data_IF_670374891835
#
_entry.id   IF_670374891835
#
_cell.length_a   1.000
_cell.length_b   1.000
_cell.length_c   1.000
_cell.angle_alpha   90.00
_cell.angle_beta   90.00
_cell.angle_gamma   90.00
#
_symmetry.space_group_name_H-M   'P 1'
#
loop_
_entity.id
_entity.type
_entity.pdbx_description
1 polymer ?
#
# COMPACT_ATOMS: atom_id res chain seq x y z
N UNK A 1 37.70 -21.37 -24.65
CA UNK A 1 35.72 -20.29 -24.62
C UNK A 1 35.29 -20.84 -23.66
N UNK A 2 35.19 -21.72 -23.38
CA UNK A 2 33.83 -22.60 -22.14
C UNK A 2 34.58 -22.15 -20.73
N UNK A 3 35.39 -22.53 -20.15
CA UNK A 3 36.25 -22.34 -19.43
C UNK A 3 35.75 -20.38 -18.65
N UNK A 4 35.58 -19.90 -19.55
CA UNK A 4 35.66 -18.26 -18.98
C UNK A 4 33.87 -18.02 -18.37
N UNK A 5 33.36 -18.49 -19.19
CA UNK A 5 31.50 -18.46 -19.36
C UNK A 5 31.11 -19.10 -17.96
N UNK A 6 32.21 -20.11 -17.40
CA UNK A 6 31.69 -20.50 -16.03
C UNK A 6 31.36 -20.03 -14.86
N UNK A 7 32.69 -19.28 -14.53
CA UNK A 7 33.29 -18.77 -13.78
C UNK A 7 32.79 -17.12 -13.75
N UNK A 8 32.50 -16.34 -14.96
CA UNK A 8 32.13 -15.27 -14.50
C UNK A 8 30.54 -14.82 -14.25
N UNK A 9 29.59 -15.96 -14.45
CA UNK A 9 28.06 -15.88 -14.52
C UNK A 9 27.70 -15.98 -12.65
N UNK A 10 29.06 -17.15 -12.27
CA UNK A 10 28.59 -17.20 -10.39
C UNK A 10 29.36 -15.67 -9.70
N UNK A 11 30.29 -15.28 -10.27
CA UNK A 11 30.58 -14.02 -9.72
C UNK A 11 29.77 -12.80 -9.89
N UNK A 12 29.10 -12.62 -11.03
CA UNK A 12 28.13 -11.32 -11.48
C UNK A 12 27.33 -11.90 -10.74
N UNK A 13 26.42 -13.19 -10.20
CA UNK A 13 25.23 -13.42 -9.73
C UNK A 13 25.65 -13.24 -8.28
N UNK A 14 26.54 -13.51 -7.58
CA UNK A 14 26.71 -13.14 -5.94
C UNK A 14 27.12 -11.92 -5.89
N UNK A 15 27.77 -11.01 -6.92
CA UNK A 15 27.38 -9.95 -6.94
C UNK A 15 26.21 -8.60 -6.68
N UNK A 16 25.62 -9.74 -7.46
CA UNK A 16 23.89 -8.94 -7.19
C UNK A 16 23.22 -9.33 -6.21
N UNK A 17 23.97 -10.33 -5.74
CA UNK A 17 22.89 -10.67 -4.25
C UNK A 17 23.16 -10.37 -2.87
N UNK A 18 24.64 -9.00 -3.29
CA UNK A 18 25.05 -8.50 -2.02
C UNK A 18 24.79 -7.18 -2.05
N UNK A 19 24.10 -6.45 -3.25
CA UNK A 19 23.87 -5.25 -3.12
C UNK A 19 22.71 -4.61 -2.02
N UNK A 20 23.12 -4.03 -0.92
CA UNK A 20 22.40 -3.58 -0.06
C UNK A 20 20.44 -2.62 -0.76
N UNK A 21 19.88 -3.07 -0.26
CA UNK A 21 19.14 -2.07 -1.16
C UNK A 21 18.09 -1.09 0.36
N UNK A 22 18.63 -0.07 -0.31
CA UNK A 22 18.02 1.02 0.62
C UNK A 22 16.39 1.34 0.94
N UNK A 23 15.91 1.44 1.41
CA UNK A 23 14.49 1.37 2.02
C UNK A 23 13.57 0.21 2.00
N UNK A 24 14.44 -1.01 2.14
CA UNK A 24 13.92 -2.25 2.47
C UNK A 24 14.76 -3.36 2.99
N UNK A 25 14.19 -4.06 3.80
CA UNK A 25 14.68 -5.52 4.38
C UNK A 25 16.07 -5.73 3.87
N UNK A 26 17.20 -6.23 4.75
CA UNK A 26 18.32 -7.15 3.98
C UNK A 26 18.83 -7.73 4.69
N UNK A 27 19.39 -9.01 4.91
CA UNK A 27 20.02 -9.96 5.93
C UNK A 27 21.32 -9.80 5.62
N UNK A 28 22.12 -9.10 7.24
CA UNK A 28 23.24 -9.05 7.06
C UNK A 28 24.01 -9.45 7.92
N UNK A 29 25.33 -9.75 8.03
CA UNK A 29 26.31 -10.03 9.04
C UNK A 29 26.54 -9.08 10.34
N UNK A 30 26.86 -9.94 11.01
CA UNK A 30 27.51 -8.73 12.48
C UNK A 30 29.19 -9.35 12.41
N UNK A 31 29.59 -8.04 12.14
CA UNK A 31 31.26 -8.21 12.03
C UNK A 31 31.89 -7.42 13.41
N UNK A 32 31.18 -6.47 14.34
CA UNK A 32 31.51 -6.14 15.33
C UNK A 32 30.46 -5.50 16.21
N UNK A 33 31.15 -5.67 17.46
CA UNK A 33 30.38 -4.91 18.49
C UNK A 33 31.05 -4.17 19.37
N UNK A 34 29.62 -2.96 19.72
CA UNK A 34 30.34 -2.06 20.29
C UNK A 34 29.73 -1.34 21.48
N UNK A 35 30.13 -0.67 22.09
CA UNK A 35 29.23 -0.26 23.93
C UNK A 35 27.70 0.62 23.05
N UNK A 36 27.51 1.00 21.58
CA UNK A 36 26.76 1.51 21.73
C UNK A 36 25.80 1.12 20.06
N UNK A 37 25.99 -0.37 19.85
CA UNK A 37 25.17 -0.98 18.83
C UNK A 37 26.10 -2.15 18.21
N UNK A 38 25.92 -2.48 17.28
CA UNK A 38 27.08 -3.58 16.17
C UNK A 38 26.90 -2.88 14.85
N UNK A 39 28.06 -3.29 14.42
CA UNK A 39 28.41 -2.94 12.65
C UNK A 39 27.94 -4.33 12.26
N UNK A 40 27.45 -3.91 10.99
CA UNK A 40 26.55 -4.88 10.11
C UNK A 40 27.61 -4.99 8.97
N UNK A 41 28.11 -5.99 7.98
CA UNK A 41 28.70 -6.21 6.74
C UNK A 41 27.31 -5.43 5.78
N UNK A 42 27.98 -4.10 4.88
CA UNK A 42 27.81 -3.49 4.20
C UNK A 42 28.04 -3.64 2.83
N UNK A 43 28.87 -4.80 2.38
CA UNK A 43 30.45 -4.59 1.32
C UNK A 43 31.18 -3.93 1.33
N UNK A 44 31.75 -4.02 0.07
CA UNK A 44 33.10 -3.28 -0.46
C UNK A 44 31.59 -1.47 -0.47
N UNK A 45 30.62 -1.38 -1.03
CA UNK A 45 29.98 -0.28 -1.50
C UNK A 45 29.81 0.68 0.19
N UNK A 46 29.47 -0.21 0.81
CA UNK A 46 28.36 0.81 1.78
C UNK A 46 29.19 0.49 2.89
N UNK A 47 30.45 -0.51 3.25
CA UNK A 47 31.30 -0.46 4.15
C UNK A 47 30.33 -1.24 5.21
N UNK A 48 31.22 -0.68 6.52
CA UNK A 48 30.23 -1.05 8.39
C UNK A 48 28.94 -0.33 8.40
N UNK A 49 27.84 -0.89 8.23
CA UNK A 49 26.93 -0.37 8.64
C UNK A 49 26.44 -0.08 10.35
N UNK A 50 26.03 0.86 10.80
CA UNK A 50 25.76 0.46 12.48
C UNK A 50 24.49 0.47 12.30
N UNK A 51 24.10 -0.63 13.45
CA UNK A 51 23.09 -1.15 14.11
C UNK A 51 23.15 -0.20 15.23
N UNK A 52 22.02 0.51 15.74
CA UNK A 52 22.35 1.38 17.31
C UNK A 52 21.76 0.29 18.32
N UNK A 53 22.07 0.10 19.41
CA UNK A 53 22.29 -0.35 20.29
C UNK A 53 20.59 -0.93 21.04
N UNK A 54 20.23 0.26 21.03
CA UNK A 54 18.20 0.61 21.29
C UNK A 54 17.74 -0.56 20.32
N UNK A 55 17.88 -0.64 18.95
CA UNK A 55 17.46 -1.70 18.24
C UNK A 55 18.21 -2.93 18.09
N UNK A 56 18.89 -3.16 18.54
CA UNK A 56 19.81 -4.14 18.15
C UNK A 56 19.10 -5.30 19.06
N UNK A 57 19.00 -6.29 18.93
CA UNK A 57 19.01 -7.66 19.52
C UNK A 57 20.21 -7.80 20.96
N UNK A 58 19.53 -8.01 22.20
CA UNK A 58 20.74 -8.00 23.60
C UNK A 58 21.37 -8.90 24.03
N UNK A 59 21.73 -10.07 22.78
CA UNK A 59 22.51 -11.22 22.63
C UNK A 59 23.24 -11.43 21.38
N UNK A 60 23.54 -10.37 20.63
CA UNK A 60 24.15 -10.69 20.00
C UNK A 60 25.47 -11.14 19.45
N UNK A 61 25.93 -11.76 18.90
CA UNK A 61 27.48 -12.26 18.63
C UNK A 61 27.66 -12.08 17.12
N UNK A 62 29.50 -11.40 17.35
CA UNK A 62 29.62 -11.50 15.53
C UNK A 62 29.70 -13.13 14.83
N UNK A 63 29.17 -12.47 13.60
CA UNK A 63 28.86 -13.43 12.41
C UNK A 63 27.95 -13.85 12.51
N UNK A 64 26.35 -13.47 13.88
CA UNK A 64 25.12 -13.52 13.28
C UNK A 64 24.54 -12.69 11.78
N UNK A 65 23.03 -13.84 11.64
CA UNK A 65 22.67 -12.75 10.13
C UNK A 65 21.83 -12.47 11.03
N UNK A 66 21.18 -10.88 10.68
CA UNK A 66 20.35 -10.20 11.27
C UNK A 66 19.65 -9.10 9.87
N UNK A 67 17.92 -9.50 10.31
CA UNK A 67 17.25 -9.05 8.75
C UNK A 67 17.16 -7.65 9.71
N UNK A 68 17.61 -6.26 8.90
CA UNK A 68 17.56 -5.42 9.23
C UNK A 68 16.64 -4.40 8.33
N UNK A 69 16.28 -3.54 8.25
CA UNK A 69 16.04 -2.19 7.77
C UNK A 69 16.83 -1.34 7.26
N UNK A 70 17.34 -0.97 6.16
CA UNK A 70 18.26 -0.08 5.60
C UNK A 70 18.02 1.48 5.52
N UNK A 71 18.13 2.76 6.34
CA UNK A 71 18.05 4.14 5.52
C UNK A 71 18.74 4.54 6.21
N UNK A 72 18.68 6.11 6.02
CA UNK A 72 19.70 7.47 5.76
C UNK A 72 19.38 7.99 7.48
N UNK A 73 20.07 7.89 8.25
CA UNK A 73 19.71 8.89 9.62
C UNK A 73 19.74 10.35 9.49
N UNK A 74 19.70 11.18 10.40
CA UNK A 74 19.58 12.50 10.51
C UNK A 74 21.01 13.67 9.69
N UNK A 75 21.89 13.06 9.77
CA UNK A 75 23.13 13.32 9.23
C UNK A 75 23.42 12.19 7.86
N UNK A 76 22.30 11.86 7.04
CA UNK A 76 22.41 11.00 5.83
C UNK A 76 23.46 10.37 5.75
N UNK A 77 23.96 9.61 6.64
CA UNK A 77 24.64 8.17 7.01
C UNK A 77 23.70 7.30 7.01
N UNK A 78 24.23 5.95 5.91
CA UNK A 78 23.66 5.39 6.26
C UNK A 78 23.21 4.26 7.16
N UNK A 79 21.97 3.68 7.90
CA UNK A 79 22.04 3.00 9.36
C UNK A 79 21.22 1.79 9.08
N UNK A 80 20.98 1.26 9.73
CA UNK A 80 20.41 -0.36 10.22
C UNK A 80 19.47 0.12 11.16
N UNK A 81 17.78 -0.46 11.03
CA UNK A 81 17.46 -0.42 12.08
C UNK A 81 16.54 -2.05 12.04
N UNK A 82 15.82 -2.76 13.71
CA UNK A 82 15.23 -3.60 13.33
C UNK A 82 13.64 -3.06 13.75
N UNK A 83 13.80 -1.69 14.07
CA UNK A 83 12.18 -1.07 13.76
C UNK A 83 11.71 -1.41 12.47
N UNK A 84 10.29 -1.54 12.61
CA UNK A 84 9.32 -1.68 10.79
C UNK A 84 8.73 -0.23 11.04
N UNK A 85 9.25 -0.04 10.08
CA UNK A 85 8.58 1.22 9.33
C UNK A 85 7.20 0.68 9.04
N UNK A 86 6.64 2.01 8.73
CA UNK A 86 5.05 1.67 8.13
C UNK A 86 4.89 1.39 7.06
N UNK A 87 6.13 2.01 6.09
CA UNK A 87 6.22 1.01 5.06
C UNK A 87 7.39 0.84 4.21
N UNK A 88 8.04 0.14 3.36
CA UNK A 88 9.25 -0.02 2.99
C UNK A 88 8.95 1.01 1.02
N UNK A 89 10.59 1.39 0.43
CA UNK A 89 10.31 1.37 -1.14
C UNK A 89 9.39 0.76 -1.52
N UNK A 90 8.83 1.06 -2.90
CA UNK A 90 7.71 -0.14 -3.52
C UNK A 90 6.35 -0.34 -2.70
N UNK A 91 6.22 0.12 -1.53
CA UNK A 91 4.36 0.34 -0.72
C UNK A 91 4.16 1.76 -1.36
N UNK A 92 2.75 1.03 -1.17
CA UNK A 92 1.96 2.54 -0.72
C UNK A 92 1.33 2.70 0.63
N UNK A 93 1.26 3.73 1.11
CA UNK A 93 0.62 3.63 3.06
C UNK A 93 0.20 4.46 3.18
N UNK A 94 -0.40 4.79 4.25
CA UNK A 94 -1.36 5.80 4.40
C UNK A 94 -0.46 6.42 5.77
N UNK A 95 -0.10 7.74 6.05
CA UNK A 95 0.73 8.46 6.46
C UNK A 95 0.84 10.12 7.02
N UNK A 96 0.86 10.22 8.57
CA UNK A 96 0.26 11.75 9.10
C UNK A 96 1.39 12.37 8.34
N UNK A 97 1.08 13.79 8.07
CA UNK A 97 2.42 14.74 8.20
C UNK A 97 2.49 14.95 9.59
N UNK A 98 3.27 15.49 9.77
CA UNK A 98 4.15 15.90 11.81
C UNK A 98 4.82 16.89 11.44
N UNK A 99 5.08 17.50 10.46
CA UNK A 99 5.70 18.90 10.28
C UNK A 99 5.92 19.09 8.83
N UNK A 100 6.08 20.71 8.48
CA UNK A 100 6.75 20.97 7.14
C UNK A 100 7.54 22.64 7.13
N UNK A 101 8.21 22.02 6.38
CA UNK A 101 9.25 23.13 5.92
C UNK A 101 9.66 23.38 4.43
N UNK A 102 10.65 24.45 4.25
CA UNK A 102 11.02 24.82 2.59
C UNK A 102 11.11 23.76 1.75
N UNK A 103 11.66 22.76 1.99
CA UNK A 103 11.65 21.14 0.94
C UNK A 103 10.70 20.37 0.91
N UNK A 104 9.59 20.59 1.88
CA UNK A 104 8.09 19.78 1.49
C UNK A 104 7.70 19.80 3.09
N UNK A 105 7.11 18.44 3.01
CA UNK A 105 6.17 17.81 4.45
C UNK A 105 7.02 16.65 4.62
N UNK A 106 6.50 16.46 5.74
CA UNK A 106 7.42 15.40 6.61
C UNK A 106 6.73 14.37 7.51
N UNK A 107 6.46 13.36 7.06
CA UNK A 107 5.81 11.99 7.57
C UNK A 107 6.01 11.37 8.47
N UNK A 108 5.40 10.94 9.95
CA UNK A 108 6.10 9.88 10.83
C UNK A 108 5.49 8.57 9.85
N UNK A 109 6.90 8.02 9.71
CA UNK A 109 7.29 6.63 9.37
C UNK A 109 7.88 5.87 9.96
N UNK A 110 7.85 5.98 11.47
CA UNK A 110 7.72 5.00 12.46
C UNK A 110 9.34 4.68 12.70
N UNK A 111 9.79 5.31 11.95
CA UNK A 111 11.45 5.75 12.11
C UNK A 111 11.64 6.51 13.31
N UNK A 112 13.27 6.45 13.56
CA UNK A 112 13.42 8.43 14.09
C UNK A 112 13.64 9.30 13.05
N UNK A 113 14.06 9.04 11.66
CA UNK A 113 13.75 10.13 10.93
C UNK A 113 12.53 10.13 9.70
N UNK A 114 11.78 11.46 9.85
CA UNK A 114 11.05 11.64 9.74
C UNK A 114 10.91 11.13 7.82
N UNK A 115 10.04 11.09 7.06
CA UNK A 115 10.13 10.68 5.58
C UNK A 115 9.70 11.91 4.95
N UNK A 116 10.53 12.31 4.09
CA UNK A 116 10.19 13.72 3.35
C UNK A 116 9.24 13.31 1.99
N UNK A 117 8.32 14.16 1.69
CA UNK A 117 7.36 14.19 0.79
C UNK A 117 8.06 16.01 0.11
N UNK A 118 8.80 15.84 -1.01
CA UNK A 118 8.95 17.31 -1.59
C UNK A 118 8.26 18.01 -2.29
N UNK A 119 8.05 19.28 -2.44
CA UNK A 119 6.89 19.82 -2.75
C UNK A 119 6.47 19.55 -4.34
N UNK A 120 7.67 19.12 -5.09
CA UNK A 120 6.85 18.66 -6.58
C UNK A 120 6.32 17.50 -6.53
N UNK A 121 6.47 16.57 -5.65
CA UNK A 121 5.70 15.17 -5.37
C UNK A 121 4.63 15.28 -4.51
N UNK A 122 3.94 16.61 -4.24
CA UNK A 122 2.96 16.97 -3.22
C UNK A 122 1.53 17.11 -4.25
N UNK A 123 0.58 16.52 -4.45
CA UNK A 123 -0.60 16.69 -5.20
C UNK A 123 -1.23 17.91 -5.45
N UNK A 124 -1.37 17.87 -3.74
CA UNK A 124 -1.89 19.59 -3.15
C UNK A 124 -1.16 19.69 -2.10
N UNK A 125 -1.10 20.97 -1.34
CA UNK A 125 -0.57 21.40 -0.40
C UNK A 125 -0.89 20.41 0.75
N UNK A 126 -0.02 19.65 1.75
CA UNK A 126 0.44 18.81 2.81
C UNK A 126 -0.01 19.55 3.74
N UNK A 127 -1.30 19.47 4.94
CA UNK A 127 -0.96 19.81 5.77
C UNK A 127 -0.86 19.15 7.41
N UNK A 128 -0.22 19.53 8.58
CA UNK A 128 0.31 19.13 9.64
C UNK A 128 -0.71 17.93 10.12
N UNK A 129 -0.83 17.16 10.82
CA UNK A 129 -1.69 16.33 11.15
C UNK A 129 -2.24 15.87 10.34
N UNK A 130 -2.77 15.68 9.53
CA UNK A 130 -3.70 15.12 8.24
C UNK A 130 -2.93 14.18 8.04
N UNK A 131 -3.44 12.92 7.32
CA UNK A 131 -3.42 12.12 6.69
C UNK A 131 -2.83 11.68 5.31
N UNK A 132 -2.35 11.44 4.50
CA UNK A 132 -2.37 10.97 3.20
C UNK A 132 -1.39 9.44 2.54
N UNK A 133 -2.70 9.02 1.49
CA UNK A 133 -1.69 8.06 1.11
C UNK A 133 -0.55 8.52 -0.09
N UNK A 134 0.77 8.02 0.11
CA UNK A 134 2.02 8.13 -0.20
C UNK A 134 2.48 6.57 -1.13
N UNK A 135 3.32 7.12 -2.15
CA UNK A 135 3.78 6.00 -2.17
C UNK A 135 5.92 5.97 -2.12
N UNK A 136 6.19 5.19 -2.16
CA UNK A 136 7.59 5.45 -1.09
C UNK A 136 8.54 5.11 -1.72
N UNK A 137 9.87 5.68 -2.15
CA UNK A 137 10.82 5.30 -3.29
C UNK A 137 12.06 6.30 -2.99
N UNK A 138 12.65 5.75 -3.99
CA UNK A 138 14.03 6.10 -4.11
C UNK A 138 14.51 7.06 -5.16
N UNK A 139 14.53 8.12 -5.15
CA UNK A 139 15.01 9.79 -5.93
C UNK A 139 16.37 9.15 -6.30
N UNK A 140 16.37 9.31 -7.68
CA UNK A 140 17.34 8.79 -8.60
C UNK A 140 18.20 9.91 -8.80
N UNK A 141 17.70 11.16 -8.35
CA UNK A 141 18.32 12.43 -8.52
C UNK A 141 19.27 12.55 -7.19
N UNK A 142 18.91 12.41 -6.15
CA UNK A 142 19.30 12.87 -4.69
C UNK A 142 20.03 11.24 -3.66
N UNK A 143 19.35 10.38 -4.81
CA UNK A 143 19.23 8.76 -4.15
C UNK A 143 18.78 8.65 -2.44
N UNK A 144 18.11 9.75 -1.85
CA UNK A 144 16.98 9.68 -0.82
C UNK A 144 16.14 8.57 -1.09
N UNK A 145 15.04 7.74 -0.11
CA UNK A 145 14.29 7.48 0.10
C UNK A 145 13.11 8.77 0.59
N UNK A 146 12.56 8.82 -0.34
CA UNK A 146 11.30 9.84 -0.25
C UNK A 146 9.38 9.82 -0.80
N UNK A 147 9.00 10.11 -0.65
CA UNK A 147 7.40 9.94 -0.83
C UNK A 147 6.81 10.84 -1.83
N UNK A 148 5.76 10.09 -2.56
CA UNK A 148 5.02 11.10 -3.39
C UNK A 148 3.72 10.97 -3.21
N UNK A 149 3.02 12.09 -3.08
CA UNK A 149 1.24 12.03 -3.46
C UNK A 149 0.50 11.44 -4.93
N UNK A 150 1.82 11.94 -5.71
CA UNK A 150 1.44 11.52 -6.99
C UNK A 150 1.12 9.83 -7.70
N UNK A 151 0.35 9.29 -7.05
CA UNK A 151 0.52 7.84 -6.92
C UNK A 151 0.49 7.73 -8.43
N UNK A 152 -0.59 8.30 -9.23
CA UNK A 152 -0.47 7.68 -10.85
C UNK A 152 0.77 7.10 -11.54
N UNK A 153 2.45 7.95 -11.00
CA UNK A 153 3.62 8.17 -12.07
C UNK A 153 4.20 6.34 -11.29
N UNK A 154 3.09 5.99 -10.50
CA UNK A 154 3.94 4.76 -9.91
C UNK A 154 3.06 3.24 -10.36
N UNK A 155 1.83 3.63 -10.78
CA UNK A 155 0.87 2.74 -11.46
C UNK A 155 1.23 2.12 -12.69
N UNK A 156 0.21 1.25 -12.76
CA UNK A 156 0.47 1.25 -14.22
C UNK A 156 1.27 0.64 -15.32
N UNK A 157 2.37 0.52 -14.44
CA UNK A 157 3.83 0.01 -15.85
C UNK A 157 4.24 -1.08 -15.97
N UNK A 158 2.90 -1.83 -15.82
CA UNK A 158 3.53 -3.85 -16.31
C UNK A 158 2.42 -3.68 -16.98
N UNK A 159 2.02 -4.61 -17.94
CA UNK A 159 0.52 -5.17 -18.55
C UNK A 159 -0.23 -5.54 -17.12
N UNK A 160 -1.60 -5.35 -17.64
CA UNK A 160 -2.58 -6.12 -16.94
C UNK A 160 -2.77 -7.21 -17.15
N UNK A 161 -2.51 -8.38 -16.30
CA UNK A 161 -2.44 -9.71 -16.57
C UNK A 161 -3.47 -10.34 -15.78
N UNK A 162 -4.56 -10.04 -15.23
CA UNK A 162 -5.91 -10.23 -14.30
C UNK A 162 -6.70 -11.15 -14.91
N UNK A 163 -7.10 -12.27 -14.04
CA UNK A 163 -8.42 -12.58 -15.11
C UNK A 163 -9.66 -12.54 -14.04
N UNK A 164 -10.72 -12.65 -14.79
CA UNK A 164 -11.87 -12.47 -14.08
C UNK A 164 -12.66 -12.80 -13.34
N UNK A 165 -12.41 -11.98 -12.07
CA UNK A 165 -13.27 -13.26 -10.36
C UNK A 165 -11.82 -13.41 -9.91
N UNK A 166 -10.53 -12.99 -10.64
CA UNK A 166 -9.42 -12.95 -9.84
C UNK A 166 -9.50 -12.01 -8.26
N UNK A 167 -9.11 -13.08 -7.06
CA UNK A 167 -9.06 -12.64 -5.84
C UNK A 167 -7.73 -11.36 -5.47
N UNK A 168 -7.91 -10.20 -5.51
CA UNK A 168 -6.29 -9.40 -5.25
C UNK A 168 -6.83 -8.62 -3.93
N UNK A 169 -5.16 -8.16 -3.90
CA UNK A 169 -5.42 -6.90 -2.62
C UNK A 169 -5.57 -5.64 -3.34
N UNK A 170 -6.75 -5.11 -2.36
CA UNK A 170 -6.48 -3.53 -2.58
C UNK A 170 -6.52 -2.53 -1.60
N UNK A 171 -6.32 -1.43 -2.07
CA UNK A 171 -5.95 0.10 -1.51
C UNK A 171 -6.42 1.13 -1.48
N UNK A 172 -7.82 1.11 -0.61
CA UNK A 172 -8.45 2.63 -0.93
C UNK A 172 -7.46 3.90 -1.39
N UNK A 173 -7.41 4.54 -2.66
CA UNK A 173 -6.66 5.44 -2.70
C UNK A 173 -7.64 6.83 -2.94
N UNK A 174 -8.57 7.18 -3.46
CA UNK A 174 -9.29 8.18 -3.45
C UNK A 174 -10.68 8.52 -3.75
N UNK A 175 -11.49 8.85 -3.29
CA UNK A 175 -12.97 9.16 -3.82
C UNK A 175 -13.41 9.57 -4.68
N UNK A 176 -14.02 9.31 -5.66
CA UNK A 176 -14.76 9.65 -7.24
C UNK A 176 -16.13 10.31 -6.82
N UNK A 177 -16.92 11.21 -7.54
CA UNK A 177 -18.27 11.07 -8.13
C UNK A 177 -18.91 9.39 -8.25
N UNK A 178 -17.90 8.81 -8.87
CA UNK A 178 -18.60 7.54 -9.60
C UNK A 178 -17.88 6.17 -8.54
N UNK A 179 -17.27 6.65 -7.47
CA UNK A 179 -17.23 5.47 -6.47
C UNK A 179 -15.88 5.76 -5.74
N UNK A 180 -14.89 4.73 -5.47
CA UNK A 180 -13.39 4.87 -5.14
C UNK A 180 -12.52 3.73 -6.30
N UNK A 181 -11.59 5.33 -6.33
CA UNK A 181 -9.77 4.21 -6.88
C UNK A 181 -9.42 3.45 -5.74
N UNK A 182 -9.22 2.39 -6.49
CA UNK A 182 -8.20 1.65 -5.90
C UNK A 182 -6.49 1.22 -6.12
N UNK A 183 -5.65 0.70 -5.19
CA UNK A 183 -4.46 0.10 -5.74
C UNK A 183 -4.81 -1.05 -5.66
N UNK A 184 -4.47 -1.97 -7.19
CA UNK A 184 -4.87 -3.30 -6.96
C UNK A 184 -2.94 -3.85 -7.03
N UNK A 185 -2.72 -4.93 -6.20
CA UNK A 185 -1.96 -5.41 -5.83
C UNK A 185 -0.53 -4.59 -5.98
N UNK A 186 -0.34 -3.07 -5.21
CA UNK A 186 0.18 -1.88 -5.34
C UNK A 186 1.03 -1.68 -6.90
N UNK A 187 -0.03 -2.28 -7.91
CA UNK A 187 0.94 -2.28 -9.03
C UNK A 187 -0.19 -1.46 -9.90
N UNK A 188 -1.56 -1.48 -10.08
CA UNK A 188 -2.32 -1.13 -11.06
C UNK A 188 -3.41 -0.51 -10.15
N UNK A 189 -3.80 0.77 -10.94
CA UNK A 189 -5.27 1.36 -10.61
C UNK A 189 -6.37 1.04 -10.96
N UNK A 190 -7.19 0.54 -10.35
CA UNK A 190 -8.72 0.54 -10.54
C UNK A 190 -9.67 0.55 -9.92
N UNK A 191 -11.11 0.93 -10.00
CA UNK A 191 -12.30 1.92 -9.44
C UNK A 191 -13.68 0.59 -9.06
N UNK A 192 -13.52 0.92 -7.96
CA UNK A 192 -14.85 0.09 -7.08
C UNK A 192 -16.10 1.39 -7.52
N UNK A 193 -17.49 0.91 -7.92
CA UNK A 193 -18.49 2.00 -8.57
C UNK A 193 -19.13 2.39 -7.12
N UNK A 194 -19.63 3.20 -6.87
CA UNK A 194 -20.86 3.40 -5.65
C UNK A 194 -21.78 2.08 -5.36
N UNK A 195 -22.36 1.79 -6.38
CA UNK A 195 -23.66 0.79 -6.70
C UNK A 195 -22.61 -0.27 -5.78
N UNK A 196 -21.62 -0.72 -6.07
CA UNK A 196 -20.54 -1.91 -5.57
C UNK A 196 -20.27 -1.68 -4.45
N UNK A 197 -20.70 -0.88 -3.90
CA UNK A 197 -20.54 -0.73 -2.13
C UNK A 197 -21.29 -0.72 -1.53
N UNK A 198 -21.41 -1.72 -0.20
CA UNK A 198 -22.21 -1.90 0.78
C UNK A 198 -21.71 -1.57 2.21
N UNK A 199 -20.66 -1.02 2.07
CA UNK A 199 -20.06 -0.84 3.67
C UNK A 199 -19.11 0.23 3.63
N UNK A 200 -19.14 1.12 4.70
CA UNK A 200 -18.07 2.22 4.44
C UNK A 200 -16.68 1.97 4.39
N UNK A 201 -16.46 2.39 3.55
CA UNK A 201 -14.47 2.24 3.20
C UNK A 201 -14.13 3.66 3.24
N UNK A 202 -12.56 3.98 3.92
CA UNK A 202 -12.07 5.37 4.22
C UNK A 202 -10.53 4.96 3.03
N UNK A 203 -10.17 5.82 2.70
CA UNK A 203 -9.03 6.16 2.13
C UNK A 203 -7.74 5.36 3.10
N UNK A 204 -6.79 4.67 2.04
CA UNK A 204 -5.60 3.92 2.85
C UNK A 204 -6.05 2.54 3.28
N UNK A 205 -7.25 2.29 3.63
CA UNK A 205 -7.89 1.20 3.80
C UNK A 205 -7.46 -0.10 2.92
N UNK A 206 -6.73 -0.73 3.65
CA UNK A 206 -6.27 -2.41 2.81
C UNK A 206 -7.98 -3.31 2.89
N UNK A 207 -8.11 -3.97 1.75
CA UNK A 207 -9.31 -4.63 1.43
C UNK A 207 -9.16 -6.07 0.44
N UNK A 208 -9.72 -6.88 0.74
CA UNK A 208 -9.84 -7.93 -0.51
C UNK A 208 -10.57 -7.85 -1.59
N UNK A 209 -10.61 -7.99 -2.68
CA UNK A 209 -11.44 -7.48 -3.72
C UNK A 209 -11.41 -8.55 -5.11
N UNK A 210 -12.32 -8.10 -5.96
CA UNK A 210 -11.98 -9.45 -6.86
C UNK A 210 -12.33 -8.46 -8.06
N UNK A 211 -11.42 -9.14 -9.12
CA UNK A 211 -11.55 -8.50 -10.84
C UNK A 211 -13.20 -8.47 -11.48
N UNK A 212 -13.70 -7.54 -11.53
CA UNK A 212 -15.00 -7.30 -12.00
C UNK A 212 -14.76 -7.19 -13.71
N UNK A 213 -14.31 -6.75 -14.45
CA UNK A 213 -14.16 -6.45 -15.81
C UNK A 213 -12.82 -5.82 -16.16
N UNK A 214 -11.96 -5.84 -16.99
CA UNK A 214 -10.90 -5.06 -17.74
C UNK A 214 -11.49 -4.87 -18.93
N UNK A 215 -11.00 -3.63 -19.28
CA UNK A 215 -11.49 -2.38 -20.52
C UNK A 215 -10.92 -2.82 -21.24
N UNK A 216 -11.40 -2.13 -22.31
CA UNK A 216 -10.40 -2.43 -23.81
C UNK A 216 -9.45 -1.56 -23.59
N UNK A 217 -9.72 -0.41 -23.22
CA UNK A 217 -8.61 0.54 -22.78
C UNK A 217 -7.53 0.22 -21.56
N UNK A 218 -7.66 -1.05 -20.99
CA UNK A 218 -6.50 -1.56 -19.99
C UNK A 218 -7.17 -1.06 -18.30
N UNK A 219 -8.67 -0.33 -18.57
CA UNK A 219 -9.30 0.07 -17.21
C UNK A 219 -9.25 -0.98 -16.05
N UNK A 220 -8.90 -1.25 -15.22
CA UNK A 220 -9.40 -2.40 -14.23
C UNK A 220 -11.06 -1.65 -13.29
N UNK A 221 -12.08 -2.49 -13.26
CA UNK A 221 -13.11 -2.58 -12.17
C UNK A 221 -13.22 -3.58 -11.74
N UNK A 222 -12.83 -3.11 -10.29
CA UNK A 222 -13.19 -4.21 -9.32
C UNK A 222 -14.21 -3.98 -8.43
N UNK A 223 -14.56 -5.38 -7.62
CA UNK A 223 -15.75 -5.31 -6.59
C UNK A 223 -15.49 -5.86 -5.39
N UNK A 224 -15.86 -5.69 -4.59
CA UNK A 224 -15.52 -6.42 -2.83
C UNK A 224 -16.22 -7.58 -2.34
N UNK A 225 -16.84 -8.31 -3.24
CA UNK A 225 -17.53 -9.57 -2.99
C UNK A 225 -17.73 -10.23 -4.34
N UNK A 226 -17.52 -11.22 -4.43
CA UNK A 226 -17.22 -12.35 -5.16
C UNK A 226 -18.99 -12.37 -5.83
N UNK A 227 -18.80 -11.98 -6.96
CA UNK A 227 -20.57 -12.26 -7.59
C UNK A 227 -21.27 -13.51 -7.48
N UNK A 228 -21.45 -14.18 -7.01
CA UNK A 228 -22.29 -15.05 -6.38
C UNK A 228 -23.81 -14.25 -6.46
N UNK A 229 -24.06 -14.60 -7.42
CA UNK A 229 -25.46 -13.35 -7.48
C UNK A 229 -26.68 -14.27 -6.28
N UNK A 230 -26.20 -14.95 -5.62
CA UNK A 230 -27.50 -15.47 -4.76
C UNK A 230 -26.93 -14.53 -3.16
N UNK A 231 -25.45 -14.68 -2.99
CA UNK A 231 -25.44 -13.97 -1.48
C UNK A 231 -25.26 -12.47 -1.27
N UNK A 232 -25.54 -11.77 -2.81
CA UNK A 232 -25.91 -10.52 -3.21
C UNK A 232 -27.46 -9.89 -2.65
N UNK A 233 -28.22 -11.02 -3.24
CA UNK A 233 -29.83 -11.22 -2.60
C UNK A 233 -30.14 -11.57 -1.22
N UNK A 234 -29.05 -12.31 -0.57
CA UNK A 234 -29.48 -12.33 0.98
C UNK A 234 -29.10 -11.66 1.73
N UNK A 235 -27.93 -10.80 1.09
CA UNK A 235 -27.31 -9.97 2.10
C UNK A 235 -28.56 -8.79 2.41
N UNK A 236 -28.82 -7.81 0.86
CA UNK A 236 -30.02 -7.34 0.64
C UNK A 236 -31.39 -7.80 1.75
N UNK A 237 -31.41 -9.05 1.09
CA UNK A 237 -32.84 -9.16 2.08
C UNK A 237 -32.41 -8.92 2.94
N UNK A 238 -31.70 -9.51 4.14
CA UNK A 238 -31.11 -9.13 5.37
C UNK A 238 -31.50 -7.79 5.72
N UNK A 239 -30.89 -6.69 5.42
CA UNK A 239 -30.59 -5.43 5.22
C UNK A 239 -32.34 -4.66 5.30
N UNK A 240 -33.02 -5.40 4.32
CA UNK A 240 -34.16 -4.88 3.93
C UNK A 240 -35.17 -5.43 5.31
N UNK A 241 -35.38 -6.75 5.95
CA UNK A 241 -35.69 -7.34 7.03
C UNK A 241 -35.41 -6.38 8.09
N UNK A 242 -34.38 -6.28 8.43
CA UNK A 242 -33.43 -5.01 9.68
C UNK A 242 -34.33 -3.67 9.35
N UNK A 243 -34.49 -3.05 8.48
CA UNK A 243 -34.68 -2.17 8.51
C UNK A 243 -36.73 -2.26 8.55
N UNK A 244 -37.38 -3.43 7.90
CA UNK A 244 -38.47 -3.56 8.04
C UNK A 244 -38.73 -3.82 9.68
N UNK A 245 -38.20 -4.21 10.42
CA UNK A 245 -38.01 -4.19 11.80
C UNK A 245 -37.59 -3.42 12.57
N UNK A 246 -37.13 -2.50 12.41
CA UNK A 246 -36.43 -1.19 12.85
C UNK A 246 -37.71 0.21 12.91
N UNK A 247 -38.66 -0.19 11.71
CA UNK A 247 -39.81 1.22 11.00
C UNK A 247 -40.93 0.49 11.68
N UNK A 248 -41.24 -0.81 12.29
CA UNK A 248 -42.48 -1.30 12.79
C UNK A 248 -42.85 -2.26 12.15
N UNK A 249 -42.65 -3.05 10.84
CA UNK A 249 -43.50 -3.81 9.96
C UNK A 249 -43.42 -2.91 8.85
N UNK A 250 -42.98 -2.13 8.37
CA UNK A 250 -43.38 -0.85 7.21
C UNK A 250 -42.41 -0.36 6.88
N UNK A 251 -41.95 -0.32 5.27
CA UNK A 251 -40.69 0.80 4.70
C UNK A 251 -41.95 1.72 3.58
N UNK A 252 -41.15 2.66 3.83
CA UNK A 252 -41.49 3.84 2.85
C UNK A 252 -41.12 3.82 1.18
N UNK A 253 -40.37 2.61 0.74
CA UNK A 253 -40.01 2.19 -0.56
C UNK A 253 -40.70 0.78 -0.46
N UNK A 254 -40.81 0.93 -2.09
CA UNK A 254 -41.34 -0.32 -2.87
C UNK A 254 -40.52 -0.60 -4.10
N UNK A 255 -41.28 -1.51 -4.68
CA UNK A 255 -40.39 -2.05 -6.21
C UNK A 255 -40.62 -1.40 -7.47
N UNK A 256 -41.55 -0.08 -6.64
CA UNK A 256 -42.07 0.80 -8.48
C UNK A 256 -41.60 2.16 -7.38
N UNK A 257 -40.97 2.35 -6.55
CA UNK A 257 -40.29 3.54 -6.02
C UNK A 257 -39.31 4.08 -6.58
N UNK A 258 -38.77 5.41 -6.61
CA UNK A 258 -37.56 5.99 -7.26
C UNK A 258 -36.21 5.07 -7.20
N UNK A 259 -35.31 5.30 -8.23
CA UNK A 259 -34.15 4.70 -7.74
C UNK A 259 -33.16 5.42 -7.28
N UNK A 260 -33.36 6.55 -7.38
CA UNK A 260 -32.52 7.20 -6.08
C UNK A 260 -32.84 7.19 -4.26
N UNK A 261 -33.97 7.01 -4.31
CA UNK A 261 -34.47 6.51 -3.23
C UNK A 261 -34.12 5.24 -2.56
N UNK A 262 -34.35 4.30 -3.59
CA UNK A 262 -33.70 3.12 -3.23
C UNK A 262 -32.50 2.96 -2.96
N UNK A 263 -31.90 3.43 -3.71
CA UNK A 263 -30.03 4.15 -2.99
C UNK A 263 -30.07 4.54 -1.91
N UNK A 264 -30.29 5.63 -1.65
CA UNK A 264 -30.54 6.26 -0.80
C UNK A 264 -30.54 5.42 0.52
N UNK A 265 -31.50 4.30 0.57
CA UNK A 265 -32.17 4.01 1.74
C UNK A 265 -31.36 2.41 1.87
N UNK A 266 -31.10 1.82 1.14
CA UNK A 266 -30.43 0.40 0.71
C UNK A 266 -29.17 0.29 0.07
N UNK A 267 -28.44 1.48 -0.60
CA UNK A 267 -26.74 0.98 -1.09
C UNK A 267 -27.31 0.49 -2.56
N UNK A 268 -28.18 -0.19 -3.00
CA UNK A 268 -28.44 -0.82 -4.65
C UNK A 268 -29.30 -0.71 -5.41
N UNK A 269 -29.03 -1.16 -6.57
CA UNK A 269 -30.01 -0.57 -7.55
C UNK A 269 -31.52 -1.33 -7.39
N UNK A 270 -32.54 -0.40 -7.96
CA UNK A 270 -34.09 -0.52 -8.31
C UNK A 270 -34.26 -2.00 -8.71
N UNK A 271 -32.98 -2.36 -9.66
CA UNK A 271 -33.10 -3.95 -10.09
C UNK A 271 -32.66 -4.75 -9.49
N UNK A 272 -31.96 -5.05 -8.46
CA UNK A 272 -31.00 -5.50 -7.28
C UNK A 272 -32.65 -5.88 -6.81
N UNK A 273 -32.78 -4.73 -5.77
CA UNK A 273 -34.44 -4.57 -5.08
C UNK A 273 -35.46 -5.40 -5.49
N UNK A 274 -35.55 -4.89 -6.58
CA UNK A 274 -37.03 -6.28 -7.18
C UNK A 274 -36.88 -7.30 -7.15
N UNK A 275 -35.75 -7.92 -7.45
CA UNK A 275 -35.07 -9.12 -7.38
C UNK A 275 -35.15 -9.62 -5.87
N UNK A 276 -35.03 -8.80 -4.71
CA UNK A 276 -34.68 -9.51 -3.39
C UNK A 276 -36.14 -9.27 -2.87
N UNK A 277 -37.17 -8.23 -3.52
CA UNK A 277 -38.49 -8.62 -2.66
C UNK A 277 -39.62 -9.21 -3.31
N UNK A 278 -39.31 -9.69 -4.85
CA UNK A 278 -40.09 -10.38 -5.26
C UNK A 278 -39.51 -11.72 -5.86
#
# INVERSE_FOLDING_TARGET
SKIIKSKIIPIFVSKLQNMIKLGEYNILKVVKIVDFGVYLDGGEYWGEILLPKETAPAECKEGDELKVFIYFDSEDRVIATMTTPKAIVGDFALMKVVGTSRVGAFLDWGLRKDLLVPFREQREEMVVGREYLVYVYVDKTTDRIVASTRLSRFLNKTPVEYELGQEVELIVARRTDLGYNVIVNNSHEAIIYRNEIFQPIIIGQHLTGYIKTIREDGKIDCILQKNDGHEQIDRLAVLILKKLEENGGSLAVSDKSDPDEIYRLFGCSKKNYKKTVG
#
